data_IF_658558323694
#
_entry.id   IF_658558323694
#
_cell.length_a   1.000
_cell.length_b   1.000
_cell.length_c   1.000
_cell.angle_alpha   90.00
_cell.angle_beta   90.00
_cell.angle_gamma   90.00
#
_symmetry.space_group_name_H-M   'P 1'
#
loop_
_entity.id
_entity.type
_entity.pdbx_description
1 polymer ?
#
# COMPACT_ATOMS: atom_id res chain seq x y z
N UNK A 1 20.11 16.75 31.97
CA UNK A 1 19.59 16.00 30.56
C UNK A 1 20.84 16.01 29.71
N UNK A 2 21.40 14.74 29.91
CA UNK A 2 22.59 14.81 28.67
C UNK A 2 22.04 14.18 27.30
N UNK A 3 22.30 15.30 26.51
CA UNK A 3 21.89 15.16 25.01
C UNK A 3 23.17 14.37 24.57
N UNK A 4 23.14 13.32 24.32
CA UNK A 4 24.35 11.86 23.01
C UNK A 4 24.46 12.56 21.70
N UNK A 5 24.95 13.84 22.06
CA UNK A 5 25.92 14.03 20.59
C UNK A 5 25.79 12.23 19.75
N UNK A 6 25.70 12.55 18.69
CA UNK A 6 25.94 11.50 17.58
C UNK A 6 27.12 11.92 17.27
N UNK A 7 27.73 10.77 17.85
CA UNK A 7 29.26 11.01 16.78
C UNK A 7 29.72 10.75 15.36
N UNK A 8 28.76 10.79 14.72
CA UNK A 8 28.96 10.53 13.13
C UNK A 8 28.74 11.75 12.28
N UNK A 9 29.44 12.07 12.17
CA UNK A 9 29.09 13.32 10.90
C UNK A 9 28.46 12.79 9.52
N UNK A 10 27.29 12.42 9.27
CA UNK A 10 26.77 12.09 8.80
C UNK A 10 26.67 13.23 7.39
N UNK A 11 27.53 13.05 6.39
CA UNK A 11 27.28 14.03 5.53
C UNK A 11 27.96 14.80 4.98
N UNK A 12 29.31 14.94 5.08
CA UNK A 12 30.06 15.90 4.26
C UNK A 12 31.45 15.48 3.41
N UNK A 13 31.07 13.85 3.72
CA UNK A 13 32.21 13.18 2.50
C UNK A 13 31.57 13.07 0.99
N UNK A 14 30.21 12.24 1.30
CA UNK A 14 29.07 11.81 0.35
C UNK A 14 29.00 12.91 -0.74
N UNK A 15 28.36 14.26 0.34
CA UNK A 15 27.73 15.30 -0.53
C UNK A 15 28.82 15.94 -2.17
N UNK A 16 29.94 15.94 -2.01
CA UNK A 16 30.90 16.53 -2.78
C UNK A 16 30.44 15.69 -4.05
N UNK A 17 30.34 14.61 -4.81
CA UNK A 17 30.70 14.07 -6.23
C UNK A 17 28.76 13.28 -6.30
N UNK A 18 27.85 13.72 -5.35
CA UNK A 18 26.13 13.61 -5.85
C UNK A 18 26.01 14.88 -6.69
N UNK A 19 25.15 14.61 -7.88
CA UNK A 19 24.54 15.90 -8.57
C UNK A 19 23.98 16.62 -7.40
N UNK A 20 23.72 18.14 -7.82
CA UNK A 20 23.36 18.68 -7.02
C UNK A 20 21.42 18.51 -6.82
N UNK A 21 21.03 17.52 -8.13
CA UNK A 21 19.26 17.20 -7.33
C UNK A 21 19.10 16.31 -6.25
N UNK A 22 20.31 15.81 -6.17
CA UNK A 22 20.11 14.48 -5.06
C UNK A 22 20.40 14.92 -3.73
N UNK A 23 19.73 14.72 -2.19
CA UNK A 23 19.84 15.76 -1.03
C UNK A 23 20.53 14.57 -0.49
N UNK A 24 20.81 12.94 -0.49
CA UNK A 24 21.33 11.82 0.20
C UNK A 24 20.94 10.65 -0.77
N UNK A 25 21.86 9.81 -0.58
CA UNK A 25 22.06 8.92 -0.85
C UNK A 25 21.78 7.55 -0.01
N UNK A 26 20.77 6.64 0.42
CA UNK A 26 20.65 5.72 1.58
C UNK A 26 20.57 4.68 1.55
N UNK A 27 22.05 3.47 1.06
CA UNK A 27 21.91 2.08 0.81
C UNK A 27 21.61 1.54 1.74
N UNK A 28 20.46 0.30 1.62
CA UNK A 28 20.40 -0.56 3.03
C UNK A 28 20.17 -2.03 2.67
N UNK A 29 20.21 -2.80 3.65
CA UNK A 29 19.84 -3.71 3.75
C UNK A 29 18.74 -4.21 4.79
N UNK A 30 17.93 -4.49 4.45
CA UNK A 30 16.88 -5.34 5.69
C UNK A 30 16.76 -6.65 5.14
N UNK A 31 16.51 -7.26 6.86
CA UNK A 31 16.54 -8.81 6.65
C UNK A 31 15.69 -8.71 7.74
N UNK A 32 14.37 -10.11 7.60
CA UNK A 32 13.31 -10.76 8.49
C UNK A 32 12.88 -12.15 8.61
N UNK A 33 13.31 -12.80 9.55
CA UNK A 33 12.94 -13.87 10.12
C UNK A 33 12.04 -14.25 10.86
N UNK A 34 11.15 -14.88 10.56
CA UNK A 34 10.14 -15.81 11.11
C UNK A 34 9.91 -17.49 11.43
N UNK A 35 9.90 -17.54 12.46
CA UNK A 35 9.93 -19.13 12.64
C UNK A 35 8.50 -19.11 13.41
N UNK A 36 7.90 -20.41 13.07
CA UNK A 36 7.07 -21.19 14.08
C UNK A 36 7.06 -21.56 15.27
N UNK A 37 6.46 -20.99 16.54
CA UNK A 37 6.60 -20.95 17.40
C UNK A 37 6.02 -22.21 18.25
N UNK A 38 5.05 -23.00 17.36
CA UNK A 38 4.66 -24.54 17.50
C UNK A 38 6.13 -25.45 17.69
N UNK A 39 6.91 -25.50 16.05
CA UNK A 39 7.77 -26.28 15.41
C UNK A 39 8.99 -25.74 15.42
N UNK A 40 9.38 -24.46 16.07
CA UNK A 40 10.86 -23.71 16.18
C UNK A 40 11.41 -23.49 14.32
N UNK A 41 10.51 -24.20 13.35
CA UNK A 41 11.10 -24.38 12.27
C UNK A 41 11.08 -22.75 11.50
N UNK A 42 12.09 -22.67 10.46
CA UNK A 42 11.92 -21.34 9.17
C UNK A 42 10.50 -21.44 8.97
N UNK A 43 9.87 -20.45 8.98
CA UNK A 43 8.80 -20.23 8.18
C UNK A 43 8.90 -19.77 6.69
N UNK A 44 9.40 -17.85 7.34
CA UNK A 44 9.57 -16.94 6.18
C UNK A 44 11.11 -16.26 6.58
N UNK A 45 12.01 -16.11 5.25
CA UNK A 45 13.17 -15.33 5.49
C UNK A 45 12.62 -14.56 4.21
N UNK A 46 13.68 -13.01 4.59
CA UNK A 46 13.13 -12.10 3.60
C UNK A 46 14.43 -11.19 3.95
N UNK A 47 15.41 -11.05 3.13
CA UNK A 47 16.32 -10.24 2.70
C UNK A 47 16.13 -9.32 1.69
N UNK A 48 16.15 -8.18 1.92
CA UNK A 48 15.55 -7.05 0.86
C UNK A 48 17.27 -5.85 0.79
N UNK A 49 17.68 -6.00 -0.59
CA UNK A 49 18.48 -4.96 -0.96
C UNK A 49 18.03 -3.60 -1.20
N UNK A 50 18.98 -2.66 -0.95
CA UNK A 50 18.23 -1.37 -1.37
C UNK A 50 19.06 -0.76 -1.69
N UNK A 51 20.17 -0.94 -3.09
CA UNK A 51 21.72 -0.50 -3.38
C UNK A 51 21.23 1.42 -4.28
N UNK A 52 20.32 1.54 -4.22
CA UNK A 52 19.70 2.54 -5.05
C UNK A 52 19.30 3.05 -4.10
N UNK A 53 19.05 4.34 -3.24
CA UNK A 53 17.92 5.05 -2.62
C UNK A 53 18.21 6.42 -2.66
N UNK A 54 17.74 7.25 -3.40
CA UNK A 54 18.08 8.60 -3.47
C UNK A 54 16.92 9.30 -3.11
N UNK A 55 16.94 10.17 -2.04
CA UNK A 55 16.34 11.32 -1.18
C UNK A 55 16.85 12.90 -2.41
N UNK A 56 15.64 13.16 -3.30
CA UNK A 56 15.66 14.64 -3.89
C UNK A 56 15.68 15.60 -3.16
N UNK A 57 16.56 16.69 -3.41
CA UNK A 57 16.89 18.43 -3.20
C UNK A 57 14.45 19.07 -3.16
N UNK A 58 13.99 18.53 -4.26
CA UNK A 58 12.81 18.38 -3.79
C UNK A 58 11.81 17.79 -3.68
N UNK A 59 12.18 16.60 -2.44
CA UNK A 59 11.38 16.49 -1.45
C UNK A 59 10.74 14.74 -2.00
N UNK A 60 10.94 14.08 -3.62
CA UNK A 60 10.87 12.94 -4.30
C UNK A 60 11.92 12.14 -3.93
N UNK A 61 11.32 11.04 -3.94
CA UNK A 61 12.49 9.74 -4.07
C UNK A 61 12.39 8.71 -5.23
N UNK A 62 13.72 8.25 -5.33
CA UNK A 62 13.87 7.52 -6.74
C UNK A 62 14.83 6.21 -6.02
N UNK A 63 14.05 4.70 -5.55
CA UNK A 63 14.20 4.01 -5.45
C UNK A 63 14.90 2.62 -6.13
N UNK A 64 15.39 1.84 -5.90
CA UNK A 64 15.80 0.07 -6.56
C UNK A 64 15.93 -0.91 -5.25
N UNK A 65 15.50 -1.88 -5.24
CA UNK A 65 15.44 -2.77 -4.48
C UNK A 65 15.50 -4.48 -5.08
N UNK A 66 16.05 -5.37 -4.40
CA UNK A 66 15.80 -6.76 -4.90
C UNK A 66 15.58 -7.45 -3.85
N UNK A 67 14.83 -8.08 -3.53
CA UNK A 67 13.99 -8.95 -2.61
C UNK A 67 14.23 -10.85 -2.59
N UNK A 68 15.32 -11.38 -1.72
CA UNK A 68 15.17 -12.69 -1.91
C UNK A 68 14.65 -13.18 -0.76
N UNK A 69 13.78 -14.05 -1.22
CA UNK A 69 12.43 -14.59 -0.10
C UNK A 69 12.89 -16.52 -0.17
N UNK A 70 12.31 -16.62 0.87
CA UNK A 70 12.62 -18.14 1.66
C UNK A 70 11.30 -18.35 2.08
N UNK A 71 10.12 -19.04 1.88
CA UNK A 71 9.07 -19.31 2.32
C UNK A 71 9.32 -20.69 2.24
N UNK A 72 8.11 -21.53 3.53
CA UNK A 72 7.90 -22.42 4.00
C UNK A 72 6.65 -22.68 4.31
N UNK A 73 5.65 -23.08 4.06
CA UNK A 73 4.21 -23.53 3.62
C UNK A 73 3.87 -24.27 4.36
N UNK A 74 3.56 -24.36 5.69
CA UNK A 74 2.68 -25.44 6.44
C UNK A 74 1.55 -26.01 5.82
N UNK A 75 0.86 -25.02 5.56
CA UNK A 75 -0.71 -25.42 4.90
C UNK A 75 -1.05 -24.77 3.45
N UNK A 76 -1.81 -25.38 2.56
CA UNK A 76 -2.55 -24.53 1.79
C UNK A 76 -2.58 -22.84 1.46
N UNK A 77 -1.83 -22.14 0.64
CA UNK A 77 -1.95 -20.74 0.16
C UNK A 77 -3.11 -20.46 -0.75
N UNK A 78 -3.37 -19.47 -0.39
CA UNK A 78 -4.74 -19.55 -1.77
C UNK A 78 -4.72 -17.88 -2.14
N UNK A 79 -3.86 -17.24 -2.38
CA UNK A 79 -3.45 -15.62 -2.81
C UNK A 79 -4.60 -15.95 -4.10
N UNK A 80 -5.63 -14.77 -3.84
CA UNK A 80 -6.59 -13.70 -5.19
C UNK A 80 -7.48 -15.57 -5.96
N UNK A 81 -7.05 -16.55 -5.14
CA UNK A 81 -8.02 -17.99 -5.96
C UNK A 81 -6.89 -18.59 -6.40
N UNK A 82 -5.71 -18.21 -6.56
CA UNK A 82 -4.41 -19.57 -6.80
C UNK A 82 -4.56 -20.28 -5.80
N UNK A 83 -4.56 -21.93 -6.16
CA UNK A 83 -3.96 -22.75 -5.02
C UNK A 83 -2.48 -22.64 -4.83
N UNK A 84 -1.65 -22.74 -4.24
CA UNK A 84 -0.19 -22.82 -4.02
C UNK A 84 -0.10 -24.46 -2.64
N UNK A 85 0.40 -25.59 -2.84
CA UNK A 85 0.53 -26.45 -1.79
C UNK A 85 1.21 -25.91 -1.19
N UNK A 86 1.15 -26.52 0.46
CA UNK A 86 2.57 -26.98 1.03
C UNK A 86 3.77 -26.93 0.55
N UNK A 87 5.01 -26.42 0.71
CA UNK A 87 6.49 -26.53 0.31
C UNK A 87 7.32 -25.35 0.24
N UNK A 88 8.35 -25.76 0.33
CA UNK A 88 9.46 -24.79 0.46
C UNK A 88 9.55 -24.19 -0.86
N UNK A 89 9.27 -22.52 -0.85
CA UNK A 89 9.94 -21.46 -1.81
C UNK A 89 10.59 -20.83 -1.85
N UNK A 90 12.07 -20.78 -2.82
CA UNK A 90 12.76 -19.79 -2.97
C UNK A 90 12.81 -19.01 -4.06
N UNK A 91 12.50 -17.53 -3.96
CA UNK A 91 12.40 -16.87 -5.32
C UNK A 91 13.09 -15.57 -4.58
N UNK A 92 13.37 -15.10 -6.08
CA UNK A 92 13.66 -13.07 -6.03
C UNK A 92 13.13 -12.03 -6.94
N UNK A 93 12.95 -11.41 -6.44
CA UNK A 93 12.43 -10.24 -7.21
C UNK A 93 13.49 -8.68 -6.92
N UNK A 94 13.05 -8.38 -8.00
CA UNK A 94 13.56 -6.84 -8.56
C UNK A 94 12.38 -5.99 -8.73
N UNK A 95 12.88 -5.18 -7.81
CA UNK A 95 11.92 -3.81 -7.86
C UNK A 95 12.32 -2.16 -8.26
N UNK A 96 11.97 -1.11 -8.33
CA UNK A 96 11.80 0.42 -8.39
C UNK A 96 10.68 1.10 -8.28
N UNK A 97 10.83 2.06 -7.31
CA UNK A 97 9.80 3.20 -6.96
C UNK A 97 10.41 4.64 -7.52
N UNK A 98 9.30 5.49 -7.90
CA UNK A 98 9.56 6.63 -7.39
C UNK A 98 8.54 7.69 -7.51
N UNK A 99 8.70 8.67 -6.78
CA UNK A 99 7.85 9.59 -6.05
C UNK A 99 8.46 10.89 -6.39
N UNK A 100 7.27 12.04 -6.09
CA UNK A 100 7.35 13.36 -6.25
C UNK A 100 7.47 13.57 -4.31
N UNK A 101 7.55 14.49 -3.77
CA UNK A 101 7.21 15.38 -2.81
C UNK A 101 6.07 15.08 -2.12
N UNK A 102 5.83 14.08 -0.76
CA UNK A 102 4.33 13.60 -0.62
C UNK A 102 3.62 14.76 -0.42
N UNK A 103 3.63 15.77 0.18
CA UNK A 103 3.18 16.92 0.57
C UNK A 103 2.71 18.09 -0.08
N UNK A 104 3.71 17.48 -1.73
CA UNK A 104 3.12 18.43 -2.62
C UNK A 104 1.70 18.93 -3.15
N UNK A 105 1.03 19.66 -3.69
CA UNK A 105 -0.59 20.11 -4.16
C UNK A 105 -0.72 18.96 -5.41
N UNK A 106 0.33 18.52 -6.08
CA UNK A 106 0.00 17.52 -7.01
C UNK A 106 1.05 16.40 -6.09
N UNK A 107 0.70 15.13 -5.77
CA UNK A 107 1.69 13.55 -5.83
C UNK A 107 1.38 12.97 -6.97
N UNK A 108 2.38 12.33 -7.16
CA UNK A 108 2.73 11.17 -8.18
C UNK A 108 3.47 10.30 -7.53
N UNK A 109 3.26 8.64 -7.57
CA UNK A 109 4.33 7.54 -7.23
C UNK A 109 4.22 6.69 -7.94
N UNK A 110 4.78 5.64 -8.15
CA UNK A 110 4.89 4.41 -9.28
C UNK A 110 5.77 3.22 -8.69
N UNK A 111 5.47 2.30 -8.51
CA UNK A 111 6.02 1.06 -8.21
C UNK A 111 5.78 0.32 -8.82
N UNK A 112 6.85 -0.33 -9.46
CA UNK A 112 6.75 -1.66 -10.34
C UNK A 112 7.92 -2.91 -9.97
N UNK A 113 7.11 -4.08 -9.76
CA UNK A 113 8.45 -4.68 -9.46
C UNK A 113 7.89 -6.26 -10.31
N UNK A 114 9.24 -6.97 -10.33
CA UNK A 114 9.26 -8.41 -11.08
C UNK A 114 9.68 -9.26 -10.49
N UNK A 115 9.58 -10.39 -10.81
CA UNK A 115 10.43 -11.78 -10.41
C UNK A 115 9.86 -12.99 -9.78
N UNK A 116 10.23 -14.09 -9.15
CA UNK A 116 9.32 -15.19 -8.72
C UNK A 116 8.92 -14.77 -7.60
N UNK A 117 7.79 -15.57 -7.27
CA UNK A 117 6.72 -15.77 -6.63
C UNK A 117 6.07 -17.22 -6.62
N UNK A 118 6.58 -17.79 -4.95
CA UNK A 118 6.41 -18.94 -4.92
C UNK A 118 7.24 -19.80 -6.02
N UNK A 119 6.36 -20.99 -6.59
CA UNK A 119 6.57 -21.80 -7.81
C UNK A 119 6.35 -20.57 -9.36
N UNK A 120 6.45 -19.74 -9.33
CA UNK A 120 6.10 -18.84 -10.51
C UNK A 120 6.77 -17.81 -10.83
N UNK A 121 5.77 -16.32 -11.64
CA UNK A 121 6.57 -15.36 -11.52
C UNK A 121 5.11 -14.34 -11.08
N UNK A 122 5.55 -13.00 -10.65
CA UNK A 122 4.98 -11.80 -10.48
C UNK A 122 5.34 -10.83 -11.05
N UNK A 123 4.67 -10.11 -11.53
CA UNK A 123 4.79 -8.91 -12.36
C UNK A 123 3.75 -8.21 -11.17
N UNK A 124 3.99 -6.48 -10.96
CA UNK A 124 3.48 -5.92 -10.20
C UNK A 124 3.46 -4.40 -10.50
N UNK A 125 2.53 -3.52 -10.44
CA UNK A 125 2.72 -2.52 -10.91
C UNK A 125 1.38 -1.68 -10.23
N UNK A 126 2.07 -0.57 -9.37
CA UNK A 126 1.36 0.45 -8.41
C UNK A 126 1.57 2.11 -9.52
N UNK A 127 0.25 2.79 -9.88
CA UNK A 127 0.63 3.90 -9.65
C UNK A 127 -0.54 4.58 -8.78
N UNK A 128 0.29 5.70 -8.26
CA UNK A 128 -1.01 6.59 -7.57
C UNK A 128 -0.96 8.05 -7.87
N UNK A 129 -2.01 8.73 -7.56
CA UNK A 129 -1.86 9.82 -7.92
C UNK A 129 -2.96 10.86 -7.37
N UNK A 130 -2.39 12.27 -6.65
CA UNK A 130 -3.10 12.88 -5.53
C UNK A 130 -3.16 14.49 -6.02
N UNK A 131 -4.17 15.33 -5.94
CA UNK A 131 -4.21 16.41 -6.22
C UNK A 131 -4.83 17.16 -4.90
N UNK A 132 -4.86 18.21 -4.46
CA UNK A 132 -4.61 18.63 -3.02
C UNK A 132 -4.56 20.28 -3.37
N UNK A 133 -5.25 20.66 -4.72
CA UNK A 133 -4.94 22.29 -5.35
C UNK A 133 -5.12 23.42 -4.24
N UNK A 134 -6.29 22.98 -2.92
CA UNK A 134 -6.97 23.80 -1.48
C UNK A 134 -7.14 23.16 -1.00
N UNK A 135 -6.35 23.49 0.38
CA UNK A 135 -6.66 23.14 2.03
C UNK A 135 -7.89 22.40 1.92
N UNK A 136 -9.45 22.40 1.25
CA UNK A 136 -10.07 22.14 1.63
C UNK A 136 -10.78 20.87 0.62
N UNK A 137 -10.02 20.36 -0.60
CA UNK A 137 -9.93 19.45 -1.62
C UNK A 137 -8.85 18.53 -2.08
N UNK A 138 -9.22 17.11 -1.56
CA UNK A 138 -7.92 16.53 -1.51
C UNK A 138 -8.66 15.33 -2.57
N UNK A 139 -8.43 14.87 -3.58
CA UNK A 139 -8.82 13.51 -4.27
C UNK A 139 -7.50 12.51 -5.20
N UNK A 140 -7.69 11.71 -4.68
CA UNK A 140 -6.67 10.54 -5.26
C UNK A 140 -7.27 9.58 -6.22
N UNK A 141 -6.49 9.05 -6.86
CA UNK A 141 -6.88 7.63 -7.38
C UNK A 141 -5.38 6.64 -7.57
N UNK A 142 -5.54 5.45 -7.25
CA UNK A 142 -4.55 4.62 -7.21
C UNK A 142 -4.87 3.33 -7.95
N UNK A 143 -3.81 2.90 -9.01
CA UNK A 143 -3.91 1.66 -10.05
C UNK A 143 -3.21 0.87 -9.63
N UNK A 144 -3.50 -0.61 -9.19
CA UNK A 144 -2.80 -2.15 -8.64
C UNK A 144 -3.01 -2.81 -9.94
N UNK A 145 -2.10 -3.16 -10.61
CA UNK A 145 -1.88 -4.97 -11.66
C UNK A 145 -0.85 -5.31 -10.71
N UNK A 146 -1.62 -6.72 -10.52
CA UNK A 146 -0.67 -8.26 -10.42
C UNK A 146 -0.95 -8.95 -11.42
N UNK A 147 -0.01 -9.69 -11.97
CA UNK A 147 0.50 -10.24 -12.90
C UNK A 147 0.69 -11.50 -12.62
N UNK A 148 0.38 -12.78 -12.46
CA UNK A 148 0.70 -14.12 -11.92
C UNK A 148 1.03 -14.86 -13.07
N UNK A 149 2.34 -15.37 -13.33
CA UNK A 149 2.10 -16.31 -14.68
C UNK A 149 3.19 -17.70 -14.21
N UNK A 150 2.56 -18.79 -14.41
CA UNK A 150 2.84 -20.18 -13.70
C UNK A 150 2.71 -20.03 -12.67
N UNK A 151 1.97 -19.23 -11.31
CA UNK A 151 1.55 -19.64 -10.34
C UNK A 151 0.67 -20.91 -9.56
N UNK A 152 1.00 -21.07 -8.71
CA UNK A 152 0.09 -22.00 -8.47
C UNK A 152 0.23 -23.65 -8.69
N UNK A 153 -0.62 -25.00 -8.46
CA UNK A 153 -0.73 -26.07 -8.40
C UNK A 153 -0.85 -26.26 -10.17
N UNK A 154 -1.87 -25.51 -10.89
CA UNK A 154 -2.35 -25.37 -11.96
C UNK A 154 -1.77 -24.57 -12.96
N UNK A 155 -0.35 -24.01 -12.72
CA UNK A 155 0.67 -23.17 -13.38
C UNK A 155 0.02 -22.56 -14.40
N UNK A 156 -1.27 -21.67 -14.32
CA UNK A 156 -1.92 -20.60 -15.22
C UNK A 156 -1.95 -19.26 -14.98
N UNK A 157 -1.91 -18.64 -15.94
CA UNK A 157 -1.75 -17.26 -15.69
C UNK A 157 -3.08 -16.01 -15.31
N UNK A 158 -3.04 -15.20 -14.47
CA UNK A 158 -4.05 -14.56 -13.75
C UNK A 158 -3.50 -13.27 -13.93
N UNK A 159 -4.55 -12.27 -14.28
CA UNK A 159 -4.19 -11.10 -13.76
C UNK A 159 -5.76 -10.44 -13.03
N UNK A 160 -5.13 -9.66 -12.07
CA UNK A 160 -5.85 -8.82 -11.38
C UNK A 160 -5.66 -7.30 -11.22
N UNK A 161 -6.63 -6.52 -10.92
CA UNK A 161 -6.57 -4.92 -11.22
C UNK A 161 -7.64 -4.17 -10.32
N UNK A 162 -6.50 -3.46 -9.51
CA UNK A 162 -7.53 -2.93 -8.45
C UNK A 162 -7.58 -1.61 -8.57
N UNK A 163 -8.59 -0.87 -8.93
CA UNK A 163 -8.66 0.39 -8.98
C UNK A 163 -9.28 1.44 -7.86
N UNK A 164 -8.91 2.50 -7.27
CA UNK A 164 -9.30 3.07 -6.08
C UNK A 164 -9.53 4.82 -6.50
N UNK A 165 -10.16 5.12 -6.11
CA UNK A 165 -10.55 6.66 -5.97
C UNK A 165 -10.68 7.09 -4.80
N UNK A 166 -10.11 8.06 -3.90
CA UNK A 166 -10.38 8.81 -2.95
C UNK A 166 -10.73 10.34 -2.74
N UNK A 167 -11.88 10.70 -1.76
CA UNK A 167 -12.08 12.15 -1.99
C UNK A 167 -12.10 12.78 -0.54
N UNK A 168 -11.91 13.87 -0.64
CA UNK A 168 -12.54 14.22 0.65
C UNK A 168 -12.45 15.76 -0.10
N UNK A 169 -13.77 16.24 0.74
CA UNK A 169 -14.36 17.98 0.52
C UNK A 169 -14.32 18.39 1.95
N UNK A 170 -14.01 19.23 2.81
CA UNK A 170 -14.09 19.74 3.62
C UNK A 170 -13.96 21.67 3.54
N UNK A 171 -15.62 21.63 3.95
CA UNK A 171 -16.20 22.94 3.68
C UNK A 171 -15.15 23.66 4.63
N UNK A 172 -15.13 23.28 5.57
CA UNK A 172 -14.75 23.90 7.25
C UNK A 172 -14.29 22.61 8.14
N UNK A 173 -13.30 23.19 9.06
CA UNK A 173 -12.79 21.72 10.03
C UNK A 173 -13.13 21.22 10.48
N UNK A 174 -14.66 21.98 10.52
CA UNK A 174 -15.73 20.84 11.16
C UNK A 174 -17.15 20.04 10.52
N UNK A 175 -16.78 19.89 9.14
CA UNK A 175 -17.52 19.74 8.08
C UNK A 175 -16.79 19.09 7.13
N UNK A 176 -17.09 17.96 7.13
CA UNK A 176 -16.44 17.24 5.56
C UNK A 176 -17.01 15.89 5.23
N UNK A 177 -17.07 15.66 3.97
CA UNK A 177 -17.65 14.49 3.35
C UNK A 177 -16.52 14.12 2.35
N UNK A 178 -16.07 12.24 2.74
CA UNK A 178 -15.37 11.72 2.73
C UNK A 178 -15.90 10.68 1.57
N UNK A 179 -15.23 10.73 0.50
CA UNK A 179 -15.96 9.40 -0.59
C UNK A 179 -14.32 8.31 -0.73
N UNK A 180 -14.84 7.01 -0.57
CA UNK A 180 -13.73 5.75 -1.24
C UNK A 180 -15.09 5.20 -2.47
N UNK A 181 -14.01 5.48 -3.11
CA UNK A 181 -14.84 3.58 -4.10
C UNK A 181 -13.69 2.80 -4.77
N UNK A 182 -13.60 1.47 -4.77
CA UNK A 182 -13.27 0.48 -4.99
C UNK A 182 -13.38 -0.57 -5.35
N UNK A 183 -12.74 -0.54 -7.17
CA UNK A 183 -13.14 -1.89 -7.90
C UNK A 183 -11.90 -2.78 -8.42
N UNK A 184 -12.30 -4.41 -7.71
CA UNK A 184 -11.16 -5.20 -7.88
C UNK A 184 -12.27 -5.84 -8.67
N UNK A 185 -10.86 -6.57 -9.76
CA UNK A 185 -11.26 -7.39 -10.82
C UNK A 185 -11.08 -8.98 -10.22
N UNK A 186 -10.54 -9.45 -8.77
CA UNK A 186 -10.43 -10.40 -8.60
C UNK A 186 -11.53 -11.23 -8.20
N UNK A 187 -12.42 -10.37 -7.53
CA UNK A 187 -13.47 -10.97 -6.70
C UNK A 187 -14.78 -10.25 -7.55
N UNK A 188 -15.00 -9.39 -8.30
CA UNK A 188 -15.32 -8.92 -8.93
C UNK A 188 -16.27 -8.10 -8.16
N UNK A 189 -15.83 -7.55 -6.69
CA UNK A 189 -16.01 -6.43 -6.02
C UNK A 189 -15.73 -5.13 -6.73
N UNK A 190 -17.01 -4.33 -5.97
CA UNK A 190 -17.05 -3.30 -6.26
C UNK A 190 -17.61 -1.86 -4.75
N UNK A 191 -16.68 -1.72 -4.67
CA UNK A 191 -17.09 -1.20 -3.14
C UNK A 191 -17.53 0.26 -3.35
N UNK A 192 -18.37 1.09 -2.70
CA UNK A 192 -18.39 2.73 -2.61
C UNK A 192 -18.67 3.04 -0.82
N UNK A 193 -18.08 3.49 -0.61
CA UNK A 193 -18.19 4.72 1.19
C UNK A 193 -18.29 5.64 0.64
N UNK A 194 -19.31 6.21 1.06
CA UNK A 194 -19.35 8.23 2.00
C UNK A 194 -19.96 8.02 3.23
N UNK A 195 -18.97 9.30 3.27
CA UNK A 195 -18.96 9.82 4.91
C UNK A 195 -19.06 10.91 4.97
N UNK A 196 -20.27 11.53 5.61
CA UNK A 196 -20.56 12.60 5.83
C UNK A 196 -20.05 12.88 7.78
N UNK A 197 -19.43 14.04 7.75
CA UNK A 197 -18.63 14.14 9.45
C UNK A 197 -18.88 15.21 9.56
N UNK A 198 -19.75 15.82 10.92
CA UNK A 198 -20.21 16.76 11.10
C UNK A 198 -20.35 17.37 12.60
N UNK A 199 -19.05 17.82 12.99
CA UNK A 199 -18.46 18.51 14.30
C UNK A 199 -19.46 19.92 14.82
N UNK A 200 -20.75 19.40 15.15
CA UNK A 200 -21.72 20.51 15.74
C UNK A 200 -21.53 21.57 16.84
N UNK A 201 -20.59 20.61 17.74
CA UNK A 201 -19.85 21.30 18.81
C UNK A 201 -18.43 20.65 19.26
N UNK A 202 -17.78 21.17 19.77
CA UNK A 202 -16.26 20.76 20.06
C UNK A 202 -16.62 18.99 20.83
N UNK A 203 -15.46 17.88 19.79
CA UNK A 203 -15.34 16.62 19.94
C UNK A 203 -17.26 15.93 19.95
N UNK A 204 -17.90 16.61 19.47
CA UNK A 204 -19.47 16.09 19.26
C UNK A 204 -19.70 16.05 17.55
N UNK A 205 -20.17 15.10 17.67
CA UNK A 205 -20.07 14.31 16.17
C UNK A 205 -21.75 14.02 15.67
N UNK A 206 -22.06 14.12 14.44
CA UNK A 206 -22.96 13.18 13.47
C UNK A 206 -22.43 12.69 12.43
N UNK A 207 -22.20 11.53 12.26
CA UNK A 207 -21.63 10.64 11.14
C UNK A 207 -23.07 10.27 10.32
N UNK A 208 -22.97 11.32 9.31
CA UNK A 208 -23.79 9.73 7.66
C UNK A 208 -22.92 8.99 7.04
N UNK A 209 -23.32 7.85 7.41
CA UNK A 209 -22.38 6.82 6.25
C UNK A 209 -22.76 6.14 5.57
N UNK A 210 -22.88 5.87 4.25
CA UNK A 210 -23.45 5.07 3.13
C UNK A 210 -22.56 4.04 2.79
N UNK A 211 -22.63 2.63 2.61
CA UNK A 211 -21.87 1.91 2.31
C UNK A 211 -22.44 0.86 0.91
N UNK A 212 -22.10 0.66 0.02
CA UNK A 212 -22.42 0.11 -0.66
C UNK A 212 -20.97 -0.98 -1.44
N UNK A 213 -21.76 -2.24 -1.13
CA UNK A 213 -20.81 -3.07 -1.50
C UNK A 213 -21.61 -4.39 -3.10
N UNK A 214 -20.92 -4.49 -3.99
CA UNK A 214 -21.30 -5.54 -4.91
C UNK A 214 -19.97 -6.71 -4.86
N UNK A 215 -20.81 -7.92 -4.66
CA UNK A 215 -19.65 -9.57 -4.48
C UNK A 215 -20.69 -10.62 -5.46
N UNK A 216 -19.77 -11.44 -6.00
CA UNK A 216 -20.60 -12.26 -6.51
C UNK A 216 -20.73 -13.63 -5.55
N UNK A 217 -21.95 -14.03 -5.40
CA UNK A 217 -22.64 -14.70 -4.18
C UNK A 217 -22.76 -16.13 -4.78
N UNK A 218 -22.42 -17.34 -4.08
CA UNK A 218 -22.14 -18.24 -4.00
C UNK A 218 -22.49 -19.65 -5.21
N UNK A 219 -23.91 -18.78 -5.77
CA UNK A 219 -24.91 -19.13 -7.04
C UNK A 219 -24.31 -18.40 -8.54
N UNK A 220 -23.01 -17.57 -8.12
CA UNK A 220 -22.55 -17.19 -9.39
C UNK A 220 -23.15 -15.69 -9.69
N UNK A 221 -24.03 -15.14 -8.94
CA UNK A 221 -25.08 -14.26 -9.01
C UNK A 221 -24.18 -12.66 -8.65
N UNK A 222 -24.58 -11.76 -8.90
CA UNK A 222 -24.17 -10.47 -8.84
C UNK A 222 -25.16 -10.02 -7.39
N UNK A 223 -24.76 -9.86 -5.96
CA UNK A 223 -25.63 -9.62 -5.46
C UNK A 223 -25.43 -7.68 -4.39
N UNK A 224 -25.69 -7.45 -4.45
CA UNK A 224 -25.82 -5.70 -3.93
C UNK A 224 -26.12 -5.52 -2.41
N UNK A 225 -25.32 -5.34 -1.54
CA UNK A 225 -25.62 -4.82 -0.03
C UNK A 225 -25.65 -3.09 -0.55
N UNK A 226 -26.35 -2.79 -0.14
CA UNK A 226 -26.41 -0.95 0.28
C UNK A 226 -26.87 -1.19 2.00
N UNK A 227 -25.73 -0.19 2.92
CA UNK A 227 -26.09 -0.04 4.35
C UNK A 227 -26.42 1.62 4.61
N UNK A 228 -26.87 2.05 5.14
CA UNK A 228 -27.26 3.62 5.97
C UNK A 228 -26.62 3.64 7.25
N UNK A 229 -26.25 4.40 7.75
CA UNK A 229 -25.87 4.04 9.20
C UNK A 229 -25.57 5.58 9.77
N UNK A 230 -26.35 5.94 11.23
CA UNK A 230 -26.73 7.68 11.30
C UNK A 230 -25.46 7.10 12.51
N UNK A 231 -24.54 7.84 13.26
CA UNK A 231 -24.03 7.94 14.56
C UNK A 231 -23.68 9.39 14.78
N UNK A 232 -24.41 9.14 16.26
CA UNK A 232 -24.60 10.62 16.91
C UNK A 232 -23.78 10.19 18.01
N UNK A 233 -22.66 11.21 18.37
CA UNK A 233 -21.68 11.30 19.61
C UNK A 233 -21.93 12.60 20.11
N UNK A 234 -21.64 12.62 21.91
CA UNK A 234 -22.18 13.52 22.31
C UNK A 234 -21.19 13.97 23.50
N UNK A 235 -20.00 14.48 24.10
CA UNK A 235 -19.13 14.90 24.61
C UNK A 235 -19.49 16.20 25.49
N UNK A 236 -20.25 15.50 26.95
CA UNK A 236 -19.97 16.96 27.94
C UNK A 236 -19.04 16.65 28.81
N UNK A 237 -17.95 18.19 29.02
CA UNK A 237 -17.04 18.33 30.15
C UNK A 237 -17.53 19.00 30.88
N UNK A 238 -17.62 18.30 32.36
CA UNK A 238 -18.15 19.06 33.47
C UNK A 238 -16.61 19.50 34.12
#
# INVERSE_FOLDING_TARGET
>A
STQAKTLFPYTTLFRSWLPSFIRSWTPGVYTELYHSLKTGKLVEQRVLSGPFWLNLQNGGTIGSYIEASVQNLEEPFNPVGIRISPGMFKYTRAGFMLENDPSAKYYVSANYEWGGYYNGHLTYMELSSRIAPIPHINLGVSYQQNQFDGVGDLRGKKQVNLIQFDSRFALNPRLQLIGFYQKNTSDALNSLNLRLAWEYQPLSYVYLVFNQSDFMGSDLTKQKVQTFLTKLSYLKQF
#
